data_IF_803191015707
#
_entry.id   IF_803191015707
#
_cell.length_a   1.000
_cell.length_b   1.000
_cell.length_c   1.000
_cell.angle_alpha   90.00
_cell.angle_beta   90.00
_cell.angle_gamma   90.00
#
_symmetry.space_group_name_H-M   'P 1'
#
loop_
_entity.id
_entity.type
_entity.pdbx_description
1 polymer ?
#
# COMPACT_ATOMS: atom_id res chain seq x y z
N UNK A 1 15.90 0.81 7.19
CA UNK A 1 16.03 1.62 5.80
C UNK A 1 14.77 0.98 5.70
N UNK A 2 14.44 2.46 4.79
CA UNK A 2 12.97 2.96 3.47
C UNK A 2 13.37 3.52 2.55
N UNK A 3 13.09 3.26 1.23
CA UNK A 3 13.74 3.56 0.16
C UNK A 3 12.27 3.73 -0.61
N UNK A 4 12.14 5.01 -1.22
CA UNK A 4 10.94 4.93 -1.89
C UNK A 4 10.84 5.25 -3.31
N UNK A 5 10.28 5.13 -4.67
CA UNK A 5 10.70 5.16 -6.06
C UNK A 5 9.39 5.69 -6.42
N UNK A 6 8.88 6.13 -7.13
CA UNK A 6 7.29 7.09 -7.80
C UNK A 6 7.76 7.48 -9.36
N UNK A 7 7.44 6.29 -9.61
CA UNK A 7 7.34 6.51 -11.38
C UNK A 7 5.83 6.77 -12.05
N UNK A 8 5.64 7.86 -12.41
CA UNK A 8 4.41 8.57 -13.04
C UNK A 8 4.66 8.02 -14.56
N UNK A 9 3.96 7.53 -15.32
CA UNK A 9 4.39 6.86 -16.34
C UNK A 9 3.23 7.09 -17.51
N UNK A 10 3.04 7.44 -18.78
CA UNK A 10 2.16 7.52 -19.74
C UNK A 10 2.01 6.40 -20.26
N UNK A 11 0.62 5.95 -19.95
CA UNK A 11 0.00 4.27 -20.39
C UNK A 11 0.65 3.74 -22.07
N UNK A 12 1.86 3.33 -21.99
CA UNK A 12 2.07 3.42 -23.27
C UNK A 12 3.23 1.68 -23.40
N UNK A 13 3.14 1.13 -24.19
CA UNK A 13 3.98 0.02 -24.71
C UNK A 13 5.30 0.13 -23.46
N UNK A 14 5.60 0.90 -24.07
CA UNK A 14 6.93 1.30 -23.34
C UNK A 14 7.51 1.38 -22.37
N UNK A 15 6.30 2.47 -21.30
CA UNK A 15 6.58 2.39 -19.89
C UNK A 15 6.67 0.84 -19.02
N UNK A 16 6.07 -0.19 -19.67
CA UNK A 16 6.16 -1.47 -19.17
C UNK A 16 7.53 -1.93 -18.50
N UNK A 17 8.49 -1.99 -19.75
CA UNK A 17 9.84 -2.12 -20.08
C UNK A 17 10.58 -1.28 -19.30
N UNK A 18 10.64 0.16 -19.04
CA UNK A 18 11.31 1.18 -18.67
C UNK A 18 10.90 0.69 -16.86
N UNK A 19 10.02 0.79 -16.30
CA UNK A 19 9.33 0.59 -15.18
C UNK A 19 9.88 -0.84 -14.63
N UNK A 20 10.36 -1.89 -15.60
CA UNK A 20 10.86 -2.80 -15.12
C UNK A 20 12.81 -2.49 -14.72
N UNK A 21 13.01 -2.51 -15.76
CA UNK A 21 14.67 -1.52 -15.74
C UNK A 21 14.64 -0.27 -14.36
N UNK A 22 14.27 0.28 -14.31
CA UNK A 22 14.06 0.92 -13.13
C UNK A 22 14.49 0.51 -11.65
N UNK A 23 13.38 -0.56 -11.56
CA UNK A 23 13.27 -0.98 -10.19
C UNK A 23 14.24 -2.48 -10.11
N UNK A 24 14.62 -2.90 -11.50
CA UNK A 24 15.56 -3.83 -11.36
C UNK A 24 17.24 -3.19 -11.17
N UNK A 25 17.02 -1.82 -11.62
CA UNK A 25 18.59 -1.51 -11.40
C UNK A 25 18.65 -1.32 -10.12
N UNK A 26 17.65 -0.52 -9.41
CA UNK A 26 17.58 -0.37 -7.48
C UNK A 26 17.84 -1.64 -6.71
N UNK A 27 16.97 -2.67 -7.20
CA UNK A 27 17.53 -3.73 -6.07
C UNK A 27 18.13 -4.60 -6.47
N UNK A 28 18.93 -4.44 -8.07
CA UNK A 28 20.50 -4.58 -8.56
C UNK A 28 21.19 -4.16 -7.34
N UNK A 29 21.32 -3.07 -7.15
CA UNK A 29 22.34 -1.85 -6.56
C UNK A 29 22.46 -1.79 -5.18
N UNK A 30 21.10 -2.83 -4.41
CA UNK A 30 21.08 -2.93 -3.13
C UNK A 30 21.44 -4.64 -2.69
N UNK A 31 22.00 -5.26 -3.74
CA UNK A 31 22.18 -6.49 -3.92
C UNK A 31 20.87 -7.46 -3.47
N UNK A 32 19.66 -7.55 -4.20
CA UNK A 32 19.25 -8.36 -3.44
C UNK A 32 18.79 -9.53 -4.77
N UNK A 33 18.69 -10.79 -4.14
CA UNK A 33 18.79 -12.00 -4.87
C UNK A 33 18.36 -11.95 -6.04
N UNK A 34 19.71 -12.52 -7.19
CA UNK A 34 18.38 -12.60 -8.36
C UNK A 34 16.99 -12.93 -8.56
N UNK A 35 16.94 -14.40 -7.97
CA UNK A 35 15.66 -15.05 -8.13
C UNK A 35 14.76 -14.23 -7.54
N UNK A 36 14.72 -13.43 -7.14
CA UNK A 36 13.83 -12.15 -6.28
C UNK A 36 13.54 -10.77 -6.95
N UNK A 37 14.66 -10.81 -7.81
CA UNK A 37 14.48 -9.79 -8.72
C UNK A 37 13.15 -9.97 -9.97
N UNK A 38 14.03 -11.07 -10.66
CA UNK A 38 13.17 -12.23 -11.37
C UNK A 38 11.52 -12.15 -11.30
N UNK A 39 11.19 -12.77 -10.58
CA UNK A 39 9.94 -12.56 -9.48
C UNK A 39 9.33 -11.52 -9.46
N UNK A 40 9.89 -10.43 -9.08
CA UNK A 40 9.78 -9.13 -8.98
C UNK A 40 9.03 -8.80 -10.28
N UNK A 41 10.11 -8.59 -11.30
CA UNK A 41 10.17 -8.19 -12.24
C UNK A 41 9.08 -9.01 -13.26
N UNK A 42 8.86 -10.29 -13.05
CA UNK A 42 7.48 -10.53 -13.46
C UNK A 42 6.19 -10.20 -13.10
N UNK A 43 5.82 -10.10 -12.20
CA UNK A 43 4.85 -9.97 -11.23
C UNK A 43 4.47 -8.06 -11.42
N UNK A 44 5.36 -7.23 -11.81
CA UNK A 44 5.48 -5.78 -12.34
C UNK A 44 5.09 -5.88 -13.47
N UNK A 45 5.38 -6.60 -14.32
CA UNK A 45 4.78 -6.97 -16.04
C UNK A 45 3.67 -7.01 -15.69
N UNK A 46 3.04 -8.26 -15.00
CA UNK A 46 1.63 -8.76 -14.85
C UNK A 46 0.83 -7.20 -14.57
N UNK A 47 1.35 -7.07 -12.94
CA UNK A 47 0.47 -5.91 -12.43
C UNK A 47 -0.02 -4.32 -13.82
N UNK A 48 1.03 -4.31 -14.41
CA UNK A 48 1.24 -2.98 -15.46
C UNK A 48 0.55 -2.98 -16.56
N UNK A 49 0.74 -4.34 -16.98
CA UNK A 49 -0.17 -4.93 -18.11
C UNK A 49 -1.73 -4.87 -18.17
N UNK A 50 -2.04 -5.67 -16.70
CA UNK A 50 -3.72 -5.51 -16.15
C UNK A 50 -4.33 -3.73 -16.47
N UNK A 51 -3.48 -3.44 -15.60
CA UNK A 51 -3.55 -1.82 -16.08
C UNK A 51 -4.03 -1.50 -16.57
N UNK A 52 -2.85 -1.78 -17.90
CA UNK A 52 -3.15 -1.27 -19.28
C UNK A 52 -4.08 -1.54 -19.98
N UNK A 53 -4.54 -3.06 -19.89
CA UNK A 53 -5.34 -3.34 -20.43
C UNK A 53 -6.98 -3.08 -20.00
N UNK A 54 -7.07 -2.60 -18.66
CA UNK A 54 -8.40 -1.86 -18.32
C UNK A 54 -9.29 -0.80 -18.38
N UNK A 55 -8.58 -0.26 -18.85
CA UNK A 55 -9.07 1.48 -18.36
C UNK A 55 -9.35 1.75 -19.56
N UNK A 56 -10.08 3.08 -19.58
CA UNK A 56 -10.22 3.90 -20.98
C UNK A 56 -9.14 5.06 -21.10
N UNK A 57 -9.27 5.36 -22.41
CA UNK A 57 -8.26 5.98 -23.04
C UNK A 57 -7.86 7.72 -22.26
N UNK A 58 -7.00 7.72 -21.88
CA UNK A 58 -6.14 9.12 -21.92
C UNK A 58 -5.94 9.51 -20.44
N UNK A 59 -5.33 8.26 -19.48
CA UNK A 59 -4.84 9.07 -18.48
C UNK A 59 -3.77 8.64 -17.96
N UNK A 60 -3.01 8.75 -17.03
CA UNK A 60 -1.65 8.43 -16.80
C UNK A 60 -1.72 7.49 -15.41
N UNK A 61 -0.47 6.25 -15.47
CA UNK A 61 -0.50 5.58 -14.11
C UNK A 61 0.63 5.68 -13.35
N UNK A 62 0.05 5.08 -12.09
CA UNK A 62 1.28 5.61 -11.37
C UNK A 62 2.62 4.42 -10.81
N UNK A 63 3.61 3.91 -10.83
CA UNK A 63 4.06 2.78 -10.10
C UNK A 63 4.54 3.26 -8.91
N UNK A 64 4.71 3.07 -7.45
CA UNK A 64 5.42 3.42 -6.71
C UNK A 64 5.87 1.79 -6.40
N UNK A 65 7.54 1.94 -5.95
CA UNK A 65 7.93 1.04 -5.22
C UNK A 65 8.62 1.57 -3.67
N UNK A 66 8.18 1.04 -2.70
CA UNK A 66 8.59 1.04 -1.42
C UNK A 66 9.30 -0.15 -1.19
N UNK A 67 10.53 0.40 -0.71
CA UNK A 67 11.62 -1.08 0.08
C UNK A 67 11.92 -0.76 1.40
N UNK A 68 11.16 -1.42 2.65
CA UNK A 68 11.39 -1.18 3.92
C UNK A 68 12.09 -2.32 4.64
N UNK A 69 12.89 -2.36 4.91
CA UNK A 69 14.32 -3.01 5.40
C UNK A 69 14.11 -4.33 4.89
N UNK A 70 13.55 -5.09 5.01
CA UNK A 70 13.61 -6.81 3.72
C UNK A 70 12.54 -6.89 3.22
N UNK A 71 11.38 -6.37 3.35
CA UNK A 71 10.12 -6.15 2.03
C UNK A 71 9.85 -5.06 1.22
N UNK A 72 9.34 -5.47 0.07
CA UNK A 72 9.36 -4.93 -1.35
C UNK A 72 8.28 -4.60 -1.54
N UNK A 73 7.13 -3.07 -1.13
CA UNK A 73 5.58 -3.28 -2.07
C UNK A 73 5.67 -2.28 -3.37
N UNK A 74 4.96 -2.98 -4.20
CA UNK A 74 4.60 -2.13 -5.10
C UNK A 74 3.28 -1.78 -5.22
N UNK A 75 3.00 -0.82 -5.74
CA UNK A 75 1.55 -0.24 -5.53
C UNK A 75 1.23 0.35 -7.35
N UNK A 76 0.88 -0.43 -8.34
CA UNK A 76 0.26 -0.17 -9.37
C UNK A 76 -0.93 0.89 -9.41
N UNK A 77 -1.14 2.06 -9.77
CA UNK A 77 -2.13 3.35 -9.10
C UNK A 77 -2.60 3.61 -10.56
N UNK A 78 -3.53 3.17 -10.98
CA UNK A 78 -4.47 4.05 -12.03
C UNK A 78 -5.60 4.79 -11.57
N UNK A 79 -5.74 6.03 -12.28
CA UNK A 79 -6.51 7.16 -12.29
C UNK A 79 -7.71 6.94 -13.21
N UNK A 80 -7.99 6.00 -13.61
CA UNK A 80 -9.19 5.89 -14.65
C UNK A 80 -10.46 4.96 -13.59
N UNK A 81 -11.25 4.51 -14.44
CA UNK A 81 -12.85 4.54 -13.71
C UNK A 81 -12.88 3.25 -12.74
N UNK A 82 -11.71 2.67 -12.01
CA UNK A 82 -11.30 1.14 -11.98
C UNK A 82 -11.68 -0.08 -12.02
N UNK A 83 -11.51 -1.06 -11.27
CA UNK A 83 -11.62 -2.45 -12.08
C UNK A 83 -11.79 -3.72 -10.96
N UNK A 84 -12.83 -3.90 -10.93
CA UNK A 84 -13.12 -4.75 -9.69
C UNK A 84 -12.82 -6.30 -10.02
N UNK A 85 -11.55 -6.64 -9.45
CA UNK A 85 -10.93 -7.53 -9.26
C UNK A 85 -11.64 -9.04 -9.16
N UNK A 86 -12.66 -8.86 -7.90
CA UNK A 86 -13.80 -10.11 -7.39
C UNK A 86 -14.49 -10.83 -8.75
N UNK A 87 -14.79 -9.73 -10.32
CA UNK A 87 -15.59 -9.92 -11.35
C UNK A 87 -14.88 -10.64 -12.29
N UNK A 88 -13.62 -10.53 -11.69
CA UNK A 88 -12.51 -11.88 -13.30
C UNK A 88 -12.73 -13.09 -12.83
N UNK A 89 -13.09 -13.81 -13.68
CA UNK A 89 -13.22 -15.13 -13.75
C UNK A 89 -12.20 -15.96 -13.79
N UNK A 90 -11.13 -16.31 -12.80
CA UNK A 90 -10.04 -17.44 -12.67
C UNK A 90 -10.17 -18.41 -13.89
N UNK A 91 -9.09 -17.61 -14.97
CA UNK A 91 -9.22 -18.76 -16.02
C UNK A 91 -9.04 -20.26 -15.83
N UNK A 92 -9.23 -20.88 -16.65
CA UNK A 92 -9.06 -22.03 -16.79
C UNK A 92 -7.25 -22.63 -16.90
N UNK A 93 -6.50 -23.37 -16.08
CA UNK A 93 -5.21 -23.40 -15.60
C UNK A 93 -4.95 -23.66 -17.65
N UNK A 94 -5.62 -23.99 -18.49
CA UNK A 94 -5.27 -24.29 -19.67
C UNK A 94 -5.17 -23.18 -20.69
N UNK A 95 -5.72 -22.30 -19.92
CA UNK A 95 -6.11 -20.74 -20.94
C UNK A 95 -4.80 -20.14 -20.64
N UNK A 96 -4.46 -19.35 -22.45
CA UNK A 96 -3.46 -18.57 -22.56
C UNK A 96 -3.60 -17.01 -21.86
N UNK A 97 -4.92 -16.58 -22.07
CA UNK A 97 -5.39 -15.46 -21.25
C UNK A 97 -5.66 -15.24 -19.95
N UNK A 98 -5.06 -14.09 -19.16
CA UNK A 98 -5.99 -14.02 -17.98
C UNK A 98 -4.47 -14.68 -16.94
N UNK A 99 -3.49 -15.49 -16.92
CA UNK A 99 -2.73 -16.05 -15.94
C UNK A 99 -2.02 -15.15 -15.40
N UNK A 100 -1.89 -13.16 -15.58
CA UNK A 100 -0.92 -13.07 -15.16
C UNK A 100 -1.19 -12.53 -13.41
N UNK A 101 -3.10 -12.81 -13.05
CA UNK A 101 -3.21 -13.02 -11.62
C UNK A 101 -3.05 -13.68 -10.73
N UNK A 102 -2.95 -15.27 -11.60
CA UNK A 102 -2.09 -16.24 -11.18
C UNK A 102 -0.46 -16.57 -10.63
N UNK A 103 0.13 -15.43 -11.71
CA UNK A 103 1.57 -15.20 -11.47
C UNK A 103 2.22 -14.06 -10.23
N UNK A 104 0.91 -12.93 -10.45
CA UNK A 104 1.19 -12.29 -9.28
C UNK A 104 0.83 -13.16 -7.90
N UNK A 105 -0.42 -13.95 -7.55
CA UNK A 105 -0.38 -14.04 -6.73
C UNK A 105 1.06 -15.66 -6.38
N UNK A 106 1.51 -16.35 -6.98
CA UNK A 106 2.11 -17.19 -7.05
C UNK A 106 3.56 -16.67 -6.79
N UNK A 107 4.05 -15.48 -7.52
CA UNK A 107 5.30 -14.44 -7.01
C UNK A 107 5.19 -13.20 -6.25
N UNK A 108 4.03 -13.38 -5.84
CA UNK A 108 4.48 -12.35 -4.53
C UNK A 108 4.04 -13.28 -3.09
N UNK A 109 4.31 -12.29 -1.87
CA UNK A 109 4.09 -13.24 -0.71
C UNK A 109 2.58 -12.51 -0.48
N UNK A 110 2.26 -11.50 -0.42
CA UNK A 110 0.89 -10.83 -0.73
C UNK A 110 0.60 -10.54 -1.78
N UNK A 111 -0.59 -9.77 -2.23
CA UNK A 111 -1.42 -9.32 -3.27
C UNK A 111 -2.68 -8.45 -2.42
N UNK A 112 -2.80 -7.57 -2.58
CA UNK A 112 -3.91 -6.77 -2.55
C UNK A 112 -4.25 -6.08 -3.92
N UNK A 113 -5.82 -6.11 -3.72
CA UNK A 113 -6.45 -5.54 -5.25
C UNK A 113 -7.35 -4.59 -4.26
N UNK A 114 -7.71 -2.98 -4.63
CA UNK A 114 -8.45 -2.23 -4.39
C UNK A 114 -8.70 -1.67 -5.23
N UNK A 115 -10.33 -1.62 -5.74
CA UNK A 115 -11.22 -0.92 -6.91
C UNK A 115 -12.12 0.08 -6.27
N UNK A 116 -11.78 1.62 -6.56
CA UNK A 116 -12.41 2.80 -6.75
C UNK A 116 -13.64 2.88 -7.68
N UNK A 117 -14.97 2.89 -7.52
CA UNK A 117 -15.83 3.35 -8.59
C UNK A 117 -15.77 5.16 -8.75
N UNK A 118 -15.18 5.42 -10.09
CA UNK A 118 -14.78 6.80 -10.52
C UNK A 118 -13.72 6.90 -10.27
N UNK A 119 -12.53 6.23 -9.32
CA UNK A 119 -11.56 7.36 -9.00
C UNK A 119 -9.73 6.10 -9.18
N UNK A 120 -10.34 4.92 -9.91
CA UNK A 120 -9.45 3.79 -10.41
C UNK A 120 -9.10 2.79 -9.51
N UNK A 121 -8.09 2.24 -9.87
CA UNK A 121 -7.93 0.85 -9.60
C UNK A 121 -6.02 1.03 -8.67
N UNK A 122 -5.95 -0.24 -7.59
CA UNK A 122 -4.79 0.14 -7.09
C UNK A 122 -4.02 -1.60 -7.29
N UNK A 123 -3.43 -1.90 -7.47
CA UNK A 123 -2.56 -3.51 -7.51
C UNK A 123 -1.34 -2.84 -6.30
N UNK A 124 -1.46 -3.59 -5.12
CA UNK A 124 -0.60 -3.32 -4.29
C UNK A 124 -0.32 -5.28 -4.09
N UNK A 125 1.22 -5.34 -4.63
CA UNK A 125 2.10 -6.14 -4.54
C UNK A 125 3.47 -6.46 -3.09
N UNK A 126 3.57 -7.33 -2.56
CA UNK A 126 4.51 -7.47 -1.41
C UNK A 126 5.47 -8.49 -1.82
N UNK A 127 6.79 -8.86 -1.77
CA UNK A 127 7.92 -9.44 -1.92
C UNK A 127 8.73 -9.17 -0.72
N UNK A 128 8.99 -10.25 -0.02
CA UNK A 128 10.09 -10.23 0.61
C UNK A 128 11.51 -10.50 -0.11
N UNK A 129 12.17 -9.60 0.56
CA UNK A 129 13.97 -9.29 0.13
C UNK A 129 14.87 -10.53 1.08
N UNK A 130 15.68 -10.77 0.19
CA UNK A 130 17.22 -11.27 0.78
C UNK A 130 18.12 -10.60 -0.16
N UNK A 131 19.15 -10.15 0.72
CA UNK A 131 20.32 -9.49 0.24
C UNK A 131 21.39 -10.72 0.39
N UNK A 132 22.44 -10.37 -1.02
CA UNK A 132 23.30 -10.65 -0.34
C UNK A 132 24.63 -10.90 0.35
N UNK A 133 25.68 -11.65 0.73
CA UNK A 133 26.23 -11.41 1.95
C UNK A 133 27.12 -10.06 1.47
N UNK A 134 27.68 -9.39 2.33
CA UNK A 134 28.27 -7.76 1.52
C UNK A 134 27.61 -6.94 1.30
N UNK A 135 25.97 -7.07 0.43
CA UNK A 135 25.68 -6.06 -0.22
C UNK A 135 25.38 -4.96 0.35
N UNK A 136 24.61 -3.85 0.01
CA UNK A 136 24.09 -2.57 0.44
C UNK A 136 23.21 -2.91 1.02
N UNK A 137 22.52 -3.71 0.71
CA UNK A 137 20.96 -3.97 1.57
C UNK A 137 21.24 -4.46 2.89
N UNK A 138 22.04 -5.58 2.71
CA UNK A 138 22.61 -6.17 3.92
C UNK A 138 23.37 -5.52 5.16
N UNK A 139 24.17 -4.28 4.58
CA UNK A 139 24.67 -3.77 5.18
C UNK A 139 24.11 -2.90 6.24
N UNK A 140 23.20 -2.25 5.38
CA UNK A 140 22.42 -1.17 5.82
C UNK A 140 21.32 -2.11 6.75
N UNK A 141 20.93 -3.18 6.43
CA UNK A 141 20.34 -4.15 7.33
C UNK A 141 20.72 -4.95 8.31
N UNK A 142 21.73 -4.92 8.75
CA UNK A 142 22.95 -5.85 9.20
C UNK A 142 22.72 -5.77 11.00
N UNK A 143 22.30 -4.39 11.14
CA UNK A 143 22.35 -3.73 11.90
C UNK A 143 20.52 -3.41 12.59
N UNK A 144 19.53 -3.86 12.09
CA UNK A 144 18.31 -3.68 12.50
C UNK A 144 17.78 -4.67 13.54
N UNK A 145 18.75 -5.21 14.17
CA UNK A 145 18.91 -6.13 15.76
C UNK A 145 18.51 -4.61 17.01
N UNK A 146 18.32 -3.28 16.60
CA UNK A 146 18.58 -2.14 16.93
C UNK A 146 16.64 -2.15 16.90
N UNK A 147 15.68 -2.46 18.32
CA UNK A 147 14.73 -1.46 18.47
C UNK A 147 14.53 -0.49 18.24
N UNK A 148 14.17 -0.56 16.74
CA UNK A 148 13.31 0.82 16.36
C UNK A 148 13.06 1.85 17.37
N UNK A 149 14.17 2.15 18.04
CA UNK A 149 13.97 3.52 19.21
C UNK A 149 14.69 5.07 18.90
N UNK A 150 13.40 5.68 18.62
CA UNK A 150 13.61 7.25 18.78
C UNK A 150 15.13 7.83 17.74
N UNK A 151 15.03 7.43 16.64
CA UNK A 151 15.98 7.91 15.80
C UNK A 151 15.03 9.51 15.70
N UNK A 152 16.06 10.47 16.46
CA UNK A 152 15.63 11.68 16.27
C UNK A 152 14.86 12.07 15.35
N UNK A 153 13.32 11.93 15.32
CA UNK A 153 12.83 12.27 13.90
C UNK A 153 12.52 13.79 14.45
N UNK A 154 13.26 15.01 13.96
CA UNK A 154 12.70 16.53 13.92
C UNK A 154 11.24 16.57 13.92
N UNK A 155 10.85 17.27 15.32
CA UNK A 155 9.34 17.96 15.14
C UNK A 155 8.98 18.21 13.49
N UNK A 156 8.09 18.24 13.19
CA UNK A 156 7.65 18.18 11.89
C UNK A 156 7.60 19.76 11.69
N UNK A 157 8.11 20.48 10.66
CA UNK A 157 8.34 21.69 10.41
C UNK A 157 6.81 22.54 10.26
N UNK A 158 6.65 23.55 10.26
CA UNK A 158 5.55 23.78 9.98
C UNK A 158 4.78 23.88 8.94
N UNK A 159 5.18 23.47 7.73
CA UNK A 159 4.68 22.86 6.86
C UNK A 159 4.17 21.31 6.86
N UNK A 160 4.52 20.78 7.69
CA UNK A 160 4.80 19.49 7.79
C UNK A 160 3.99 19.30 8.70
N UNK A 161 3.41 19.84 9.72
CA UNK A 161 2.49 19.93 11.02
C UNK A 161 1.13 20.28 9.92
N UNK A 162 1.42 21.52 8.77
CA UNK A 162 -0.22 21.35 8.34
C UNK A 162 -0.56 20.63 7.63
N UNK A 163 0.06 19.65 7.06
CA UNK A 163 -0.63 18.30 6.33
C UNK A 163 -1.43 17.55 7.17
N UNK A 164 -0.74 16.97 8.88
CA UNK A 164 -1.11 16.65 9.67
C UNK A 164 -2.24 17.10 9.77
N UNK A 165 -2.53 18.43 10.32
CA UNK A 165 -3.79 19.27 10.54
C UNK A 165 -4.77 18.91 9.64
N UNK A 166 -3.98 19.02 8.33
CA UNK A 166 -5.86 18.71 7.39
C UNK A 166 -5.88 17.30 6.82
N UNK A 167 -5.46 16.63 7.33
CA UNK A 167 -5.78 15.15 7.27
C UNK A 167 -6.62 14.75 8.43
N UNK A 168 -6.31 15.51 9.91
CA UNK A 168 -7.28 15.43 11.27
C UNK A 168 -8.60 16.58 10.73
N UNK A 169 -8.40 17.43 10.11
CA UNK A 169 -9.67 18.04 9.92
C UNK A 169 -10.15 17.60 8.72
N UNK A 170 -9.68 16.78 7.82
CA UNK A 170 -10.56 16.51 6.54
C UNK A 170 -10.44 17.11 5.58
N UNK A 171 -9.75 17.87 5.24
CA UNK A 171 -8.96 19.07 4.44
C UNK A 171 -8.43 18.03 2.73
N UNK A 172 -9.57 16.93 2.62
CA UNK A 172 -8.93 16.44 1.50
C UNK A 172 -8.66 16.98 0.18
N UNK A 173 -8.99 18.14 -0.32
CA UNK A 173 -8.33 18.91 -1.51
C UNK A 173 -7.22 19.43 -1.46
N UNK A 174 -7.26 20.44 0.23
CA UNK A 174 -5.37 20.70 0.15
C UNK A 174 -4.98 20.02 0.44
N UNK A 175 -5.10 18.83 1.30
CA UNK A 175 -4.47 18.10 1.55
C UNK A 175 -3.34 17.28 0.05
N UNK A 176 -4.47 16.52 -0.50
CA UNK A 176 -4.29 15.93 -1.90
C UNK A 176 -3.28 17.00 -2.92
N UNK A 177 -3.46 18.38 -2.67
CA UNK A 177 -3.24 19.20 -3.59
C UNK A 177 -1.20 19.37 -3.02
N UNK A 178 -0.85 19.07 -1.88
CA UNK A 178 0.41 19.23 -1.57
C UNK A 178 1.08 17.79 -1.48
N UNK A 179 0.39 16.66 -1.86
CA UNK A 179 1.38 15.63 -1.89
C UNK A 179 1.37 15.36 -2.88
N UNK A 180 0.96 15.90 -3.98
CA UNK A 180 0.82 16.05 -5.52
C UNK A 180 2.21 16.55 -5.55
N UNK A 181 2.79 17.49 -4.72
CA UNK A 181 4.30 18.18 -4.85
C UNK A 181 5.26 17.01 -4.60
N UNK A 182 5.10 16.10 -4.55
CA UNK A 182 5.84 15.49 -3.77
C UNK A 182 5.87 14.76 -2.63
N UNK A 183 5.41 15.18 -2.04
CA UNK A 183 5.41 14.87 -0.67
C UNK A 183 4.78 13.27 -0.23
N UNK A 184 5.46 12.48 0.49
CA UNK A 184 5.21 11.19 0.57
C UNK A 184 3.97 11.22 1.04
N UNK A 185 3.17 9.98 0.72
CA UNK A 185 1.78 9.65 0.74
C UNK A 185 1.68 9.01 2.55
N UNK A 186 3.05 8.28 2.95
CA UNK A 186 2.84 7.67 3.75
C UNK A 186 3.74 8.80 5.03
N UNK A 187 4.09 9.72 4.72
CA UNK A 187 4.17 10.80 5.76
C UNK A 187 3.84 10.34 7.21
N UNK A 188 4.79 10.42 8.13
CA UNK A 188 4.78 10.21 9.67
C UNK A 188 4.91 11.33 10.51
N UNK A 189 4.15 11.67 11.64
CA UNK A 189 4.76 12.08 12.77
C UNK A 189 5.90 11.90 13.77
N UNK A 190 6.00 12.28 14.41
CA UNK A 190 7.11 12.01 15.56
C UNK A 190 6.46 10.69 16.29
N UNK A 191 5.50 10.32 16.77
CA UNK A 191 4.62 9.50 17.24
C UNK A 191 4.96 8.22 15.88
N UNK A 192 5.49 8.63 14.83
CA UNK A 192 4.99 7.33 13.62
C UNK A 192 3.59 7.56 13.13
N UNK A 193 2.51 8.27 13.39
CA UNK A 193 1.85 8.29 12.88
C UNK A 193 0.97 9.14 11.54
N UNK A 194 0.57 8.12 10.69
CA UNK A 194 0.41 8.68 9.54
C UNK A 194 -0.62 9.48 8.94
N UNK A 195 -0.59 10.10 7.65
CA UNK A 195 -1.58 10.99 7.43
C UNK A 195 -2.83 10.06 7.70
N UNK A 196 -3.06 8.70 6.88
CA UNK A 196 -4.48 7.90 6.95
C UNK A 196 -4.56 7.62 8.18
N UNK A 197 -4.00 7.30 9.26
CA UNK A 197 -4.60 7.47 10.69
C UNK A 197 -4.84 8.71 11.31
N UNK A 198 -4.29 9.87 10.89
CA UNK A 198 -5.51 11.38 11.49
C UNK A 198 -6.51 11.09 10.64
N UNK A 199 -6.74 10.76 9.32
CA UNK A 199 -7.63 11.03 8.92
C UNK A 199 -8.67 9.94 9.51
N UNK A 200 -8.20 8.37 9.58
CA UNK A 200 -9.20 7.57 9.80
C UNK A 200 -9.40 7.72 11.31
N UNK A 201 -8.61 8.04 12.54
CA UNK A 201 -9.13 8.52 13.89
C UNK A 201 -10.42 9.48 14.12
N UNK A 202 -9.92 10.32 13.02
CA UNK A 202 -11.24 11.88 13.08
C UNK A 202 -12.42 11.19 12.31
N UNK A 203 -12.40 10.47 11.51
CA UNK A 203 -14.12 10.45 10.54
C UNK A 203 -13.99 10.71 9.88
N UNK A 204 -13.02 11.08 8.86
CA UNK A 204 -12.91 11.33 7.40
C UNK A 204 -12.71 10.17 6.71
N UNK A 205 -13.68 9.74 6.03
CA UNK A 205 -14.24 8.48 5.32
C UNK A 205 -13.43 8.71 3.61
N UNK A 206 -13.36 10.10 2.84
CA UNK A 206 -13.35 11.02 1.93
C UNK A 206 -11.76 11.14 1.79
N UNK A 207 -11.05 11.17 3.19
CA UNK A 207 -9.72 11.50 2.49
C UNK A 207 -9.10 10.44 3.15
N UNK A 208 -9.46 9.24 3.77
CA UNK A 208 -9.29 8.18 4.01
C UNK A 208 -8.90 7.24 2.41
N UNK A 209 -9.83 7.37 1.83
CA UNK A 209 -9.89 6.80 0.81
C UNK A 209 -8.75 7.67 -0.12
N UNK A 210 -8.94 8.74 -0.34
CA UNK A 210 -8.06 9.69 -1.44
C UNK A 210 -6.51 9.31 -0.91
N UNK A 211 -6.03 9.27 0.27
CA UNK A 211 -4.58 8.66 0.87
C UNK A 211 -4.77 7.37 0.20
N UNK A 212 -5.51 6.53 0.77
CA UNK A 212 -5.61 5.28 -0.11
C UNK A 212 -5.48 4.98 -1.33
N UNK A 213 -5.98 5.76 -2.43
CA UNK A 213 -5.82 5.43 -3.60
C UNK A 213 -4.72 6.42 -4.00
N UNK A 214 -3.89 7.11 -3.30
CA UNK A 214 -2.31 7.67 -3.60
C UNK A 214 -1.85 6.68 -2.94
N UNK A 215 -2.01 5.29 -2.87
CA UNK A 215 -1.32 4.00 -2.49
C UNK A 215 -0.52 4.80 -0.77
N UNK A 216 -1.18 5.24 -0.06
CA UNK A 216 -1.19 5.18 1.41
C UNK A 216 -1.05 3.70 1.70
N UNK A 217 -0.32 2.88 2.82
CA UNK A 217 -0.20 1.56 3.45
C UNK A 217 -1.38 1.88 4.76
N UNK A 218 -2.20 1.00 4.45
CA UNK A 218 -3.32 0.97 5.13
C UNK A 218 -2.94 0.28 6.72
N UNK A 219 -2.28 -0.86 6.75
CA UNK A 219 -1.16 -1.82 7.79
C UNK A 219 -0.37 -0.85 8.11
N UNK A 220 0.54 0.41 7.77
CA UNK A 220 1.61 1.08 8.38
C UNK A 220 1.29 0.73 9.88
N UNK A 221 2.32 1.38 10.89
CA UNK A 221 1.93 0.64 11.94
C UNK A 221 2.52 1.94 12.54
N UNK A 222 1.94 3.06 14.00
CA UNK A 222 2.82 3.84 14.06
C UNK A 222 3.58 3.66 15.82
N UNK A 223 4.75 3.94 16.32
CA UNK A 223 5.36 3.32 17.34
C UNK A 223 5.52 2.86 18.62
N UNK A 224 3.90 2.75 18.69
CA UNK A 224 3.09 2.07 19.47
C UNK A 224 2.17 0.53 18.79
N UNK A 225 2.86 0.59 17.83
CA UNK A 225 2.21 -0.68 17.27
C UNK A 225 0.52 -0.29 16.86
N UNK A 226 -0.18 0.69 16.91
CA UNK A 226 -1.37 1.00 16.27
C UNK A 226 -1.61 1.37 14.50
N UNK A 227 -2.46 0.65 14.26
CA UNK A 227 -2.85 0.83 12.90
C UNK A 227 -4.06 1.94 12.19
N UNK A 228 -4.44 2.18 11.30
CA UNK A 228 -5.23 3.13 10.97
C UNK A 228 -6.56 2.51 11.37
N UNK A 229 -7.16 1.48 11.05
CA UNK A 229 -7.88 0.30 11.03
C UNK A 229 -8.07 0.24 12.86
N UNK A 230 -7.22 0.30 13.56
CA UNK A 230 -7.42 -0.04 14.92
C UNK A 230 -8.24 1.53 15.50
N UNK A 231 -7.53 2.80 14.70
CA UNK A 231 -8.14 3.80 15.41
C UNK A 231 -9.47 4.06 15.03
N UNK A 232 -9.61 3.84 13.83
CA UNK A 232 -11.45 3.87 13.46
C UNK A 232 -11.89 3.14 14.26
N UNK A 233 -12.20 1.79 14.39
CA UNK A 233 -12.94 0.90 14.94
C UNK A 233 -12.91 1.13 16.79
N UNK A 234 -12.05 1.66 17.39
CA UNK A 234 -11.72 2.37 18.51
C UNK A 234 -12.99 3.45 18.65
N UNK A 235 -12.73 4.68 17.65
CA UNK A 235 -13.70 5.57 17.37
C UNK A 235 -15.04 5.05 16.65
N UNK A 236 -15.62 4.02 16.59
CA UNK A 236 -16.54 3.52 15.85
C UNK A 236 -16.75 4.79 14.62
N UNK A 237 -15.90 4.63 13.56
CA UNK A 237 -16.02 5.56 12.19
C UNK A 237 -16.41 4.63 11.31
N UNK A 238 -17.88 3.94 11.56
CA UNK A 238 -18.47 2.67 10.34
C UNK A 238 -18.01 3.12 9.21
N UNK A 239 -17.87 4.12 8.78
CA UNK A 239 -17.85 4.39 7.28
C UNK A 239 -16.39 4.26 7.03
N UNK A 240 -15.29 5.16 7.67
CA UNK A 240 -13.82 4.98 7.92
C UNK A 240 -13.49 3.66 7.85
N UNK A 241 -13.78 2.50 8.83
CA UNK A 241 -13.70 0.62 8.60
C UNK A 241 -14.42 0.50 7.40
N UNK A 242 -15.18 0.80 6.80
CA UNK A 242 -15.95 0.11 5.37
C UNK A 242 -14.67 0.60 4.39
N UNK A 243 -14.20 1.57 3.99
CA UNK A 243 -13.05 2.47 3.19
C UNK A 243 -11.86 1.93 3.56
N UNK A 244 -11.12 1.70 4.94
CA UNK A 244 -9.81 0.48 4.97
C UNK A 244 -10.16 -0.64 5.07
N UNK A 245 -10.88 -1.21 4.80
CA UNK A 245 -10.98 -2.87 4.41
C UNK A 245 -11.15 -2.58 3.07
N UNK A 246 -12.05 -2.03 2.26
CA UNK A 246 -11.78 -1.53 0.83
C UNK A 246 -10.37 -1.51 -0.02
N UNK A 247 -9.54 -0.82 1.16
CA UNK A 247 -8.51 -0.94 0.46
C UNK A 247 -7.40 -1.58 1.14
N UNK A 248 -7.79 -2.60 1.27
CA UNK A 248 -7.08 -3.89 1.55
C UNK A 248 -6.49 -4.06 3.34
N UNK A 249 -7.03 -3.42 4.33
CA UNK A 249 -6.34 -3.51 5.59
C UNK A 249 -6.94 -4.97 6.43
N UNK A 250 -5.48 -5.50 6.98
CA UNK A 250 -5.84 -6.67 7.48
C UNK A 250 -6.22 -6.31 9.01
N UNK A 251 -8.10 -6.76 9.02
CA UNK A 251 -8.50 -7.17 10.29
C UNK A 251 -7.61 -7.59 11.47
N UNK A 252 -6.79 -8.44 11.44
CA UNK A 252 -6.30 -8.97 12.02
C UNK A 252 -4.46 -8.81 12.23
N UNK A 253 -4.01 -8.26 11.96
CA UNK A 253 -2.87 -7.75 11.70
C UNK A 253 -2.63 -6.66 13.03
N UNK A 254 -1.27 -6.87 13.30
CA UNK A 254 -0.81 -6.23 14.77
C UNK A 254 -1.57 -6.61 16.11
N UNK A 255 -1.51 -6.44 16.88
CA UNK A 255 -1.00 -6.33 18.58
C UNK A 255 -0.97 -4.93 19.01
N UNK A 256 -1.70 -4.68 19.74
CA UNK A 256 -3.99 -4.79 19.80
C UNK A 256 -3.97 -5.22 17.91
N UNK A 257 -5.39 -5.79 17.23
CA UNK A 257 -5.24 -5.75 16.30
C UNK A 257 -6.82 -5.12 16.16
N UNK A 258 -7.42 -5.03 14.87
CA UNK A 258 -8.77 -3.70 14.70
C UNK A 258 -9.65 -5.14 15.62
N UNK A 259 -9.56 -6.23 15.19
CA UNK A 259 -10.72 -7.17 15.90
C UNK A 259 -10.70 -7.50 17.26
N UNK A 260 -9.18 -7.56 17.86
CA UNK A 260 -9.03 -7.60 19.51
C UNK A 260 -9.75 -6.14 20.13
N UNK A 261 -9.41 -4.85 19.16
CA UNK A 261 -10.11 -3.78 19.49
C UNK A 261 -11.76 -3.85 19.40
N UNK A 262 -12.52 -4.18 18.42
CA UNK A 262 -13.75 -4.22 17.96
C UNK A 262 -14.05 -4.96 19.02
N UNK A 263 -13.85 -6.17 19.63
CA UNK A 263 -13.94 -7.11 21.02
C UNK A 263 -13.87 -6.20 22.13
N UNK A 264 -12.80 -5.26 22.56
CA UNK A 264 -12.91 -4.62 23.53
C UNK A 264 -13.93 -3.71 23.35
N UNK A 265 -14.00 -2.84 22.51
CA UNK A 265 -15.42 -2.14 22.95
C UNK A 265 -16.54 -2.39 22.44
N UNK A 266 -17.31 -3.68 22.21
CA UNK A 266 -18.07 -4.30 21.81
C UNK A 266 -18.85 -3.93 20.89
N UNK A 267 -18.15 -3.57 19.20
CA UNK A 267 -18.60 -3.40 18.12
C UNK A 267 -19.19 -4.55 17.61
N UNK A 268 -20.19 -5.08 17.36
CA UNK A 268 -20.30 -6.60 16.68
C UNK A 268 -20.87 -6.89 15.78
N UNK A 269 -21.16 -5.44 14.86
CA UNK A 269 -21.18 -5.31 13.47
C UNK A 269 -20.42 -5.17 12.83
N UNK A 270 -19.26 -4.28 13.24
CA UNK A 270 -17.51 -4.49 12.95
C UNK A 270 -17.12 -5.44 12.89
N UNK A 271 -17.43 -6.08 13.62
CA UNK A 271 -16.57 -7.83 13.60
C UNK A 271 -17.47 -8.86 12.80
N UNK A 272 -18.32 -8.61 12.14
CA UNK A 272 -19.22 -9.27 11.53
C UNK A 272 -18.44 -8.88 9.72
N UNK A 273 -18.36 -7.72 9.66
CA UNK A 273 -17.38 -7.26 8.26
C UNK A 273 -15.89 -8.20 8.25
N UNK A 274 -15.40 -8.10 9.58
CA UNK A 274 -13.93 -9.06 9.74
C UNK A 274 -14.25 -10.83 9.69
N UNK A 275 -15.21 -10.95 9.91
CA UNK A 275 -15.86 -12.61 9.83
C UNK A 275 -15.81 -12.15 8.02
N UNK A 276 -16.50 -11.60 7.82
CA UNK A 276 -17.00 -11.78 5.86
C UNK A 276 -15.61 -11.63 4.91
N UNK A 277 -14.86 -11.13 5.47
CA UNK A 277 -13.62 -10.46 4.73
C UNK A 277 -12.54 -11.47 4.66
N UNK A 278 -13.03 -12.97 5.73
CA UNK A 278 -12.05 -13.49 5.29
C UNK A 278 -11.85 -15.03 4.52
N UNK A 279 -10.67 -15.24 3.74
CA UNK A 279 -11.21 -15.79 3.10
C UNK A 279 -11.39 -17.69 3.63
N UNK A 280 -12.08 -18.40 2.89
CA UNK A 280 -12.70 -19.65 3.17
C UNK A 280 -11.73 -20.65 3.87
N UNK A 281 -11.81 -21.16 4.29
CA UNK A 281 -10.68 -22.07 5.11
C UNK A 281 -10.71 -23.31 4.39
N UNK A 282 -9.09 -23.71 4.23
CA UNK A 282 -8.45 -24.60 2.73
C UNK A 282 -9.23 -25.95 3.48
#
# INVERSE_FOLDING_TARGET
MEITMDLVLPRDVASVPATRKLLDAALAALGVEGHIRDDIEMMLTEACTNVIKHAEHGADYTVRATIQDRRCVIKVIDSGTGFDAALVPLPDPAAEQGRGLMIMRALADDVRFASFPEDGALVALEKHLSYGEDSLGGLLTAGSDVPRGDGFRPAPDEPTARLFEMARTGDTRRLLSQLDNGVSVDLSDHRGETLLMHAAFHGHPETVRALAMRGADPDRADDRGHRPLTGAVFKRENEVVRVLLEAGADPRAGSPSAADTARLVGADEILAWFEEAAPPPA
#
